data_IF_446246770445
#
_entry.id   IF_446246770445
#
_cell.length_a   1.000
_cell.length_b   1.000
_cell.length_c   1.000
_cell.angle_alpha   90.00
_cell.angle_beta   90.00
_cell.angle_gamma   90.00
#
_symmetry.space_group_name_H-M   'P 1'
#
loop_
_entity.id
_entity.type
_entity.pdbx_description
1 polymer ?
#
# COMPACT_ATOMS: atom_id res chain seq x y z
N UNK A 1 -15.44 -8.02 -16.43
CA UNK A 1 -14.44 -8.05 -16.57
C UNK A 1 -13.45 -8.81 -16.00
N UNK A 2 -12.40 -9.83 -16.11
CA UNK A 2 -11.55 -10.13 -15.53
C UNK A 2 -10.37 -9.34 -15.43
N UNK A 3 -9.55 -9.51 -13.99
CA UNK A 3 -8.84 -8.79 -13.38
C UNK A 3 -7.54 -9.86 -13.17
N UNK A 4 -6.73 -9.65 -13.53
CA UNK A 4 -5.31 -10.46 -13.27
C UNK A 4 -4.74 -9.59 -11.96
N UNK A 5 -4.09 -9.92 -11.08
CA UNK A 5 -3.02 -9.47 -10.26
C UNK A 5 -1.47 -10.18 -10.55
N UNK A 6 -0.42 -9.66 -11.11
CA UNK A 6 0.54 -10.49 -11.27
C UNK A 6 1.44 -9.91 -10.19
N UNK A 7 1.24 -10.05 -8.90
CA UNK A 7 1.65 -9.83 -7.49
C UNK A 7 3.06 -9.66 -7.45
N UNK A 8 3.10 -8.73 -6.59
CA UNK A 8 4.75 -8.04 -5.79
C UNK A 8 4.63 -8.08 -4.25
N UNK A 9 6.14 -8.24 -3.88
CA UNK A 9 6.55 -7.59 -2.69
C UNK A 9 6.14 -6.36 -2.31
N UNK A 10 5.44 -6.27 -1.18
CA UNK A 10 5.03 -5.20 -0.28
C UNK A 10 6.54 -4.83 0.60
N UNK A 11 7.57 -3.76 0.09
CA UNK A 11 8.45 -3.59 0.70
C UNK A 11 8.63 -3.21 1.90
N UNK A 12 7.43 -2.43 2.66
CA UNK A 12 6.89 -2.32 4.14
C UNK A 12 5.88 -3.45 4.57
N UNK A 13 5.94 -4.69 3.87
CA UNK A 13 5.03 -5.63 4.22
C UNK A 13 4.94 -6.49 5.46
N UNK A 14 6.38 -5.79 6.50
CA UNK A 14 6.70 -6.66 7.40
C UNK A 14 5.67 -6.16 9.08
N UNK A 15 5.39 -5.32 8.88
CA UNK A 15 4.47 -4.67 9.65
C UNK A 15 2.87 -3.97 9.28
N UNK A 16 2.07 -3.92 10.51
CA UNK A 16 1.05 -3.43 10.27
C UNK A 16 1.18 -1.95 11.03
N UNK A 17 0.99 -0.40 10.95
CA UNK A 17 1.05 1.13 11.72
C UNK A 17 -0.11 1.78 11.37
N UNK A 18 0.11 2.68 12.39
CA UNK A 18 -1.34 4.06 12.12
C UNK A 18 -2.10 3.16 12.95
N UNK A 19 -3.25 4.84 12.57
CA UNK A 19 -4.84 4.15 12.73
C UNK A 19 -5.27 4.26 11.49
N UNK A 20 -6.57 3.26 11.33
CA UNK A 20 -7.39 2.98 10.45
C UNK A 20 -8.10 3.85 9.96
N UNK A 21 -7.70 4.38 8.82
CA UNK A 21 -8.92 5.23 8.00
C UNK A 21 -10.12 5.75 8.32
N UNK A 22 -10.52 6.41 9.40
CA UNK A 22 -11.74 6.92 9.78
C UNK A 22 -12.37 7.41 8.28
N UNK A 23 -13.35 6.90 8.08
CA UNK A 23 -14.01 7.39 6.39
C UNK A 23 -14.72 8.57 5.90
N UNK A 24 -14.81 9.55 7.40
CA UNK A 24 -15.32 10.44 6.79
C UNK A 24 -13.82 11.50 6.43
N UNK A 25 -13.12 11.11 6.67
CA UNK A 25 -11.28 11.59 5.93
C UNK A 25 -11.45 10.84 4.54
N UNK A 26 -11.95 10.15 4.06
CA UNK A 26 -11.99 9.55 2.58
C UNK A 26 -11.72 10.71 1.90
N UNK A 27 -10.06 10.48 0.72
CA UNK A 27 -9.95 11.66 0.35
C UNK A 27 -9.11 10.97 -1.15
N UNK A 28 -8.64 12.17 -2.01
CA UNK A 28 -7.85 11.14 -2.94
C UNK A 28 -6.71 10.72 -2.68
N UNK A 29 -6.01 10.86 -1.55
CA UNK A 29 -5.41 9.87 -0.71
C UNK A 29 -5.03 8.93 0.95
N UNK A 30 -6.71 9.03 0.77
CA UNK A 30 -7.22 7.77 1.30
C UNK A 30 -8.08 7.38 1.40
N UNK A 31 -8.40 5.92 0.44
CA UNK A 31 -9.28 5.68 0.21
C UNK A 31 -10.72 4.83 0.82
N UNK A 32 -9.79 3.26 1.82
CA UNK A 32 -9.83 2.06 1.94
C UNK A 32 -9.94 2.46 3.39
N UNK A 33 -11.04 1.87 4.35
CA UNK A 33 -10.98 1.89 6.13
C UNK A 33 -9.50 0.78 6.14
N UNK A 34 -8.12 1.49 6.11
CA UNK A 34 -6.81 0.36 6.14
C UNK A 34 -6.02 1.34 6.99
N UNK A 35 -4.84 0.35 7.26
CA UNK A 35 -4.55 1.65 8.58
C UNK A 35 -3.24 2.12 7.99
N UNK A 36 -2.18 3.74 8.03
CA UNK A 36 -1.55 4.14 7.22
C UNK A 36 -0.17 2.67 6.40
N UNK A 37 -0.03 1.41 7.31
CA UNK A 37 0.99 0.96 6.73
C UNK A 37 -0.50 -0.35 7.00
N UNK A 38 -0.07 -0.71 5.91
CA UNK A 38 -0.88 -2.11 5.68
C UNK A 38 -0.91 -3.05 5.64
N UNK A 39 0.39 -3.57 5.61
CA UNK A 39 1.87 -4.78 5.26
C UNK A 39 1.22 -5.83 4.54
N UNK A 40 -0.06 -5.68 3.67
CA UNK A 40 -0.24 -6.39 2.35
C UNK A 40 0.25 -6.04 1.04
N UNK A 41 0.41 -6.85 0.50
CA UNK A 41 0.74 -6.68 -1.04
C UNK A 41 -1.09 -6.08 -1.84
N UNK A 42 -0.79 -6.06 -3.35
CA UNK A 42 -1.81 -6.03 -4.29
C UNK A 42 -2.49 -6.71 -3.94
N UNK A 43 -2.17 -7.92 -4.66
CA UNK A 43 -3.25 -8.90 -4.34
C UNK A 43 -3.69 -9.45 -3.34
N UNK A 44 -3.35 -9.39 -1.93
CA UNK A 44 -3.85 -9.65 -1.03
C UNK A 44 -4.83 -8.43 -0.62
N UNK A 45 -5.02 -7.14 -0.97
CA UNK A 45 -5.60 -6.42 -0.43
C UNK A 45 -6.71 -6.25 -1.59
N UNK A 46 -6.57 -6.83 -2.95
CA UNK A 46 -7.62 -6.51 -4.37
C UNK A 46 -8.69 -7.88 -3.38
N UNK A 47 -8.26 -8.80 -2.89
CA UNK A 47 -8.79 -10.45 -1.83
C UNK A 47 -9.85 -9.95 -1.21
N UNK A 48 -9.08 -8.44 -0.34
CA UNK A 48 -9.47 -7.88 0.83
C UNK A 48 -10.66 -6.81 0.71
N UNK A 49 -10.55 -5.49 -0.33
CA UNK A 49 -11.10 -5.17 -1.23
C UNK A 49 -12.66 -5.89 -1.23
N UNK A 50 -12.79 -6.78 -2.44
CA UNK A 50 -13.74 -8.07 -2.75
C UNK A 50 -14.62 -8.57 -1.42
N UNK A 51 -13.93 -9.08 -0.65
CA UNK A 51 -13.84 -10.00 0.52
C UNK A 51 -14.96 -8.62 1.73
N UNK A 52 -14.86 -8.06 1.74
CA UNK A 52 -14.81 -6.62 2.86
C UNK A 52 -16.32 -5.88 1.71
N UNK A 53 -16.61 -6.15 1.13
CA UNK A 53 -17.38 -5.48 -0.17
C UNK A 53 -17.34 -3.50 -0.17
N UNK A 54 -15.73 -3.32 -0.51
CA UNK A 54 -15.19 -2.17 -0.56
C UNK A 54 -15.86 -1.59 -1.89
N UNK A 55 -16.02 -2.41 -2.84
CA UNK A 55 -15.86 -1.46 -4.20
C UNK A 55 -17.91 -1.00 -4.41
N UNK A 56 -17.69 -0.24 -4.85
CA UNK A 56 -19.38 1.03 -4.71
C UNK A 56 -19.96 0.14 -5.18
N UNK A 57 -21.32 0.01 -4.77
CA UNK A 57 -22.50 -0.17 -4.56
C UNK A 57 -22.30 -2.11 -4.95
N UNK A 58 -21.69 -2.26 -3.75
CA UNK A 58 -21.57 -3.79 -3.67
C UNK A 58 -21.04 -4.81 -4.66
N UNK A 59 -20.58 -3.99 -5.43
CA UNK A 59 -19.66 -4.97 -6.49
C UNK A 59 -18.66 -5.47 -6.11
N UNK A 60 -18.80 -7.21 -7.23
CA UNK A 60 -17.74 -8.04 -6.57
C UNK A 60 -16.69 -8.18 -7.99
N UNK A 61 -15.39 -7.90 -7.99
CA UNK A 61 -14.72 -7.81 -8.78
C UNK A 61 -13.99 -9.47 -9.15
N UNK A 62 -14.63 -10.02 -10.79
CA UNK A 62 -13.66 -11.20 -10.88
C UNK A 62 -11.75 -11.29 -10.80
N UNK A 63 -11.65 -11.35 -9.55
CA UNK A 63 -9.93 -11.44 -9.41
C UNK A 63 -9.39 -12.53 -9.53
N UNK A 64 -8.32 -12.50 -10.39
CA UNK A 64 -6.95 -13.92 -9.98
C UNK A 64 -5.99 -13.56 -9.53
N UNK A 65 -5.15 -13.94 -8.41
CA UNK A 65 -4.05 -13.30 -7.70
C UNK A 65 -2.88 -14.72 -8.15
N UNK A 66 -2.07 -13.75 -8.86
CA UNK A 66 -0.35 -14.99 -8.58
C UNK A 66 0.30 -14.86 -8.42
N UNK A 67 0.53 -15.28 -7.20
CA UNK A 67 1.30 -14.67 -5.80
C UNK A 67 2.83 -15.05 -6.19
N UNK A 68 3.54 -14.38 -5.58
CA UNK A 68 5.05 -14.32 -5.59
C UNK A 68 5.39 -15.58 -4.50
N UNK A 69 6.38 -16.58 -4.98
CA UNK A 69 7.07 -17.38 -4.57
C UNK A 69 8.16 -17.20 -3.73
N UNK A 70 8.44 -17.65 -2.61
CA UNK A 70 9.35 -17.36 -1.85
C UNK A 70 9.64 -15.95 -0.76
N UNK A 71 7.71 -15.31 -1.15
CA UNK A 71 7.65 -14.16 -0.56
C UNK A 71 6.84 -14.25 0.90
N UNK A 72 7.73 -13.34 1.89
CA UNK A 72 6.55 -13.53 3.55
C UNK A 72 6.68 -12.12 4.18
N UNK A 73 5.57 -11.70 4.73
CA UNK A 73 6.07 -10.46 5.41
C UNK A 73 6.95 -10.46 6.31
N UNK A 74 7.88 -11.43 6.48
CA UNK A 74 9.01 -10.80 7.17
C UNK A 74 9.56 -10.88 6.06
N UNK A 75 10.02 -10.78 5.13
CA UNK A 75 11.06 -10.52 3.49
C UNK A 75 11.29 -9.27 3.16
N UNK A 76 12.47 -8.77 3.47
CA UNK A 76 13.06 -7.44 3.23
C UNK A 76 13.33 -7.27 1.53
N UNK A 77 12.37 -7.15 0.83
CA UNK A 77 12.57 -7.28 -0.22
C UNK A 77 13.23 -5.49 -1.12
N UNK A 78 14.02 -5.58 -1.64
CA UNK A 78 14.41 -4.18 -2.35
C UNK A 78 13.86 -4.26 -3.97
N UNK A 79 13.83 -2.55 -4.04
CA UNK A 79 12.63 -2.72 -5.07
C UNK A 79 14.32 -2.78 -6.63
N UNK A 80 14.39 -2.61 -7.54
CA UNK A 80 14.80 -3.02 -8.67
C UNK A 80 15.04 -1.56 -9.22
N UNK A 81 13.49 -1.13 -9.42
CA UNK A 81 13.56 0.06 -10.19
C UNK A 81 12.98 1.41 -9.03
N UNK A 82 13.32 2.46 -8.58
CA UNK A 82 13.15 3.46 -7.80
C UNK A 82 11.37 3.21 -8.48
N UNK A 83 9.97 3.36 -7.13
CA UNK A 83 8.63 3.53 -7.25
C UNK A 83 7.99 4.99 -7.31
N UNK A 84 9.26 5.94 -7.55
CA UNK A 84 8.73 7.20 -7.69
C UNK A 84 10.64 7.93 -7.46
N UNK A 85 10.43 9.48 -8.40
CA UNK A 85 11.65 10.23 -8.69
C UNK A 85 12.02 10.64 -6.83
N UNK A 86 11.11 10.90 -5.75
CA UNK A 86 11.99 11.36 -4.78
C UNK A 86 11.72 10.06 -3.63
N UNK A 87 11.40 8.93 -4.19
CA UNK A 87 11.89 7.70 -3.73
C UNK A 87 12.93 6.68 -3.91
N UNK A 88 13.89 7.14 -4.36
CA UNK A 88 15.34 6.98 -5.06
C UNK A 88 15.82 5.53 -4.48
N UNK A 89 15.85 5.01 -2.86
CA UNK A 89 16.13 3.92 -2.63
C UNK A 89 15.77 3.69 -1.12
N UNK A 90 16.14 2.04 -1.01
CA UNK A 90 14.85 1.86 0.48
C UNK A 90 15.18 2.33 1.44
N UNK A 91 16.43 2.96 2.14
CA UNK A 91 15.67 4.16 3.32
C UNK A 91 14.95 4.73 3.11
N UNK A 92 14.43 5.68 1.58
CA UNK A 92 13.99 6.56 1.60
C UNK A 92 12.33 6.18 1.63
N UNK A 93 12.22 4.62 1.09
CA UNK A 93 10.87 3.66 1.25
C UNK A 93 10.75 3.39 2.78
N UNK A 94 11.62 3.05 3.80
CA UNK A 94 11.35 3.22 5.04
C UNK A 94 10.85 3.41 5.59
N UNK A 95 11.56 5.45 5.74
CA UNK A 95 10.87 6.72 6.47
C UNK A 95 10.04 6.94 5.65
N UNK A 96 9.31 6.66 4.64
CA UNK A 96 8.22 7.53 3.73
C UNK A 96 6.86 7.04 4.58
N UNK A 97 6.28 6.66 5.45
CA UNK A 97 5.33 6.23 6.45
C UNK A 97 5.59 7.45 7.53
N UNK A 98 6.63 7.62 7.63
CA UNK A 98 6.80 8.84 8.94
C UNK A 98 6.92 9.88 8.15
N UNK A 99 7.66 10.37 7.28
CA UNK A 99 8.25 11.45 6.83
C UNK A 99 7.24 11.96 5.92
N UNK A 100 6.43 11.01 5.39
CA UNK A 100 5.39 11.28 4.46
C UNK A 100 4.30 12.62 5.20
N UNK A 101 4.52 12.44 6.58
CA UNK A 101 3.33 13.15 7.30
C UNK A 101 3.71 14.51 7.49
N UNK A 102 5.15 14.47 7.17
CA UNK A 102 5.25 16.55 7.05
C UNK A 102 4.67 17.14 5.48
N UNK A 103 4.29 16.10 4.71
CA UNK A 103 3.11 16.83 3.47
C UNK A 103 2.57 17.42 3.73
N UNK A 104 1.64 17.15 5.28
CA UNK A 104 -0.10 17.89 6.19
C UNK A 104 0.57 19.23 6.46
N UNK A 105 2.42 19.33 6.90
CA UNK A 105 2.28 20.39 7.36
C UNK A 105 3.31 21.54 6.47
N UNK A 106 4.19 22.64 6.98
CA UNK A 106 5.08 23.61 6.37
C UNK A 106 6.65 23.21 5.98
N UNK A 107 7.22 21.92 6.85
CA UNK A 107 8.20 21.15 6.96
C UNK A 107 8.56 20.72 5.73
N UNK A 108 9.53 21.30 5.20
CA UNK A 108 10.28 20.39 4.27
C UNK A 108 10.27 18.63 4.55
N UNK A 109 10.70 17.81 3.75
CA UNK A 109 10.80 16.58 3.57
C UNK A 109 12.04 16.23 2.94
N UNK A 110 12.22 17.10 2.48
CA UNK A 110 13.81 16.87 1.20
C UNK A 110 13.15 17.12 -0.35
N UNK A 111 12.53 17.44 -0.61
CA UNK A 111 12.26 17.03 -1.74
C UNK A 111 13.27 18.51 -2.66
N UNK A 112 13.32 18.47 -3.91
CA UNK A 112 14.94 19.90 -4.19
C UNK A 112 15.56 18.76 -4.82
#
# INVERSE_FOLDING_TARGET
>A
KKMIVLDRPNPNGMYVDGPILDMKHKSGVGWLPIPVVHGMTLGELALMINGEGWLPGGKVCDVTVIPCRNYTHQTRYKLPIAPSPNLPNTHAIYLYPSTCLFEGTVMSLGRG
#
